data_IF_989107202759
#
_entry.id   IF_989107202759
#
_cell.length_a   1.000
_cell.length_b   1.000
_cell.length_c   1.000
_cell.angle_alpha   90.00
_cell.angle_beta   90.00
_cell.angle_gamma   90.00
#
_symmetry.space_group_name_H-M   'P 1'
#
loop_
_entity.id
_entity.type
_entity.pdbx_description
1 polymer ?
#
# COMPACT_ATOMS: atom_id res chain seq x y z
N UNK A 1 21.61 -11.43 6.61
CA UNK A 1 21.27 -10.49 5.93
C UNK A 1 20.86 -9.37 7.00
N UNK A 2 21.00 -7.89 6.77
CA UNK A 2 20.04 -7.26 7.61
C UNK A 2 18.69 -6.99 7.05
N UNK A 3 18.03 -6.95 8.17
CA UNK A 3 16.33 -6.42 8.00
C UNK A 3 15.99 -5.11 7.57
N UNK A 4 17.15 -4.44 8.15
CA UNK A 4 17.15 -2.56 7.88
C UNK A 4 16.80 -1.98 7.04
N UNK A 5 17.29 -2.52 6.09
CA UNK A 5 17.23 -2.09 4.76
C UNK A 5 15.77 -2.52 3.87
N UNK A 6 14.77 -3.06 4.44
CA UNK A 6 13.56 -2.85 4.27
C UNK A 6 12.36 -2.30 4.75
N UNK A 7 13.30 -2.12 6.06
CA UNK A 7 12.31 -1.00 6.45
C UNK A 7 12.28 0.53 5.91
N UNK A 8 10.60 0.68 5.66
CA UNK A 8 10.33 2.02 4.84
C UNK A 8 9.51 3.25 6.30
N UNK A 9 9.47 2.72 7.07
CA UNK A 9 9.65 4.09 8.28
C UNK A 9 9.69 5.19 7.63
N UNK A 10 8.62 6.10 7.75
CA UNK A 10 8.51 7.50 7.26
C UNK A 10 9.01 7.71 5.42
N UNK A 11 8.51 6.86 5.06
CA UNK A 11 8.43 6.67 3.41
C UNK A 11 6.83 6.76 2.83
N UNK A 12 6.83 7.39 2.05
CA UNK A 12 5.42 6.95 1.56
C UNK A 12 5.17 6.48 -0.04
N UNK A 13 4.32 5.50 -0.25
CA UNK A 13 4.11 4.84 -1.33
C UNK A 13 3.13 4.88 -2.33
N UNK A 14 3.00 5.57 -3.14
CA UNK A 14 1.64 5.22 -4.30
C UNK A 14 1.42 3.65 -5.11
N UNK A 15 0.47 3.16 -4.63
CA UNK A 15 0.34 2.04 -5.47
C UNK A 15 -1.45 2.30 -5.99
N UNK A 16 -1.26 1.59 -7.48
CA UNK A 16 -2.16 1.93 -8.46
C UNK A 16 -2.89 0.55 -8.53
N UNK A 17 -4.10 0.89 -8.79
CA UNK A 17 -5.07 -0.77 -8.96
C UNK A 17 -5.16 -1.69 -7.33
N UNK A 18 -4.90 -0.79 -6.56
CA UNK A 18 -4.72 -1.37 -5.16
C UNK A 18 -5.79 -1.51 -4.11
N UNK A 19 -7.00 -1.39 -4.68
CA UNK A 19 -8.36 -2.04 -4.18
C UNK A 19 -8.54 -3.11 -4.08
N UNK A 20 -8.28 -3.88 -4.17
CA UNK A 20 -7.82 -5.29 -5.29
C UNK A 20 -6.40 -6.43 -5.28
N UNK A 21 -6.77 -7.70 -4.92
CA UNK A 21 -5.83 -8.75 -5.58
C UNK A 21 -4.45 -8.52 -5.73
N UNK A 22 -3.30 -8.34 -6.58
CA UNK A 22 -1.80 -8.26 -6.28
C UNK A 22 -1.28 -6.87 -5.37
N UNK A 23 -2.34 -6.02 -6.37
CA UNK A 23 -2.20 -4.68 -5.90
C UNK A 23 -2.60 -4.16 -4.30
N UNK A 24 -3.26 -4.93 -3.38
CA UNK A 24 -3.42 -4.61 -2.18
C UNK A 24 -2.49 -6.01 -1.62
N UNK A 25 -2.40 -6.93 -2.02
CA UNK A 25 -0.82 -7.85 -1.08
C UNK A 25 0.63 -6.99 -1.40
N UNK A 26 0.67 -6.14 -2.41
CA UNK A 26 1.67 -4.98 -2.18
C UNK A 26 1.65 -4.35 -1.51
N UNK A 27 0.49 -3.15 -1.32
CA UNK A 27 0.51 -2.08 -0.16
C UNK A 27 0.01 -2.30 1.22
N UNK A 28 -0.39 -4.28 1.03
CA UNK A 28 -0.44 -4.70 2.29
C UNK A 28 1.39 -4.81 3.05
N UNK A 29 1.83 -5.50 2.23
CA UNK A 29 3.40 -5.90 2.64
C UNK A 29 3.81 -4.23 2.73
N UNK A 30 4.26 -3.31 1.77
CA UNK A 30 4.74 -1.83 1.89
C UNK A 30 4.44 -0.95 3.40
N UNK A 31 2.91 -1.32 3.64
CA UNK A 31 2.43 -0.85 4.98
C UNK A 31 3.10 -1.40 6.39
N UNK A 32 3.12 -2.66 6.37
CA UNK A 32 3.83 -3.53 7.37
C UNK A 32 5.11 -3.39 7.22
N UNK A 33 6.08 -3.18 6.28
CA UNK A 33 7.12 -2.69 6.70
C UNK A 33 7.42 -1.22 6.76
N UNK A 34 6.63 -0.41 7.08
CA UNK A 34 6.42 1.09 7.62
C UNK A 34 5.97 2.17 7.13
N UNK A 35 5.71 2.26 5.44
CA UNK A 35 5.32 2.91 4.62
C UNK A 35 3.71 3.57 4.96
N UNK A 36 3.72 4.60 4.25
CA UNK A 36 2.36 5.41 4.46
C UNK A 36 1.73 5.53 3.00
N UNK A 37 0.61 4.82 2.78
CA UNK A 37 -0.01 4.57 1.42
C UNK A 37 -0.56 5.08 1.24
N UNK A 38 -0.98 5.49 -0.35
CA UNK A 38 -1.64 5.88 -0.90
C UNK A 38 -2.12 5.47 -2.17
N UNK A 39 -3.34 4.82 -2.06
CA UNK A 39 -4.07 3.77 -2.87
C UNK A 39 -4.85 4.75 -4.02
N UNK A 40 -4.46 4.11 -5.41
CA UNK A 40 -5.16 4.65 -6.60
C UNK A 40 -5.95 3.38 -7.01
N UNK A 41 -7.21 3.82 -7.57
CA UNK A 41 -8.42 3.10 -8.46
C UNK A 41 -8.33 3.81 -9.50
N UNK A 42 -10.11 3.25 -10.33
CA UNK A 42 -10.44 3.63 -11.29
C UNK A 42 -12.16 4.26 -10.40
N UNK A 43 -12.26 3.23 -9.59
CA UNK A 43 -13.59 3.16 -9.29
C UNK A 43 -13.51 3.95 -8.13
N UNK A 44 -14.70 5.00 -7.81
CA UNK A 44 -14.49 5.38 -6.05
C UNK A 44 -15.00 4.59 -5.05
N UNK A 45 -16.33 3.83 -5.34
CA UNK A 45 -16.40 3.07 -4.63
C UNK A 45 -15.82 2.00 -3.86
N UNK A 46 -14.68 1.26 -5.01
CA UNK A 46 -13.74 0.20 -4.30
C UNK A 46 -12.38 1.26 -3.46
N UNK A 47 -12.24 2.55 -4.19
CA UNK A 47 -11.61 3.53 -2.79
C UNK A 47 -11.78 3.44 -1.40
N UNK A 48 -13.79 4.04 -1.27
CA UNK A 48 -13.83 4.25 -0.05
C UNK A 48 -14.23 2.67 1.02
N UNK A 49 -14.33 1.92 -0.12
CA UNK A 49 -13.82 -0.05 0.44
C UNK A 49 -12.61 0.07 1.02
N UNK A 50 -11.88 0.61 0.17
CA UNK A 50 -10.17 0.15 0.80
C UNK A 50 -9.86 0.95 1.74
N UNK A 51 -10.03 2.20 1.89
CA UNK A 51 -9.70 3.33 3.03
C UNK A 51 -10.47 3.15 4.56
N UNK A 52 -11.87 1.96 4.31
CA UNK A 52 -12.67 2.20 5.44
C UNK A 52 -12.28 1.04 6.44
#
# INVERSE_FOLDING_TARGET
>A
MSLSLFYLTGKTALVTGATHGPGMSMDTGLAKAGAQIIVNDMVQEKLDSAVA
#
